data_IF_320814019490
#
_entry.id   IF_320814019490
#
_cell.length_a   1.000
_cell.length_b   1.000
_cell.length_c   1.000
_cell.angle_alpha   90.00
_cell.angle_beta   90.00
_cell.angle_gamma   90.00
#
_symmetry.space_group_name_H-M   'P 1'
#
loop_
_entity.id
_entity.type
_entity.pdbx_description
1 polymer ?
#
# COMPACT_ATOMS: atom_id res chain seq x y z
N UNK A 1 -1.89 15.86 8.32
CA UNK A 1 -1.71 14.61 9.54
C UNK A 1 -2.70 13.86 8.72
N UNK A 2 -2.26 12.12 8.30
CA UNK A 2 -2.64 11.13 7.34
C UNK A 2 -3.58 10.50 8.12
N UNK A 3 -5.07 10.51 8.11
CA UNK A 3 -5.81 9.62 8.57
C UNK A 3 -5.61 8.16 8.75
N UNK A 4 -6.76 7.12 9.11
CA UNK A 4 -6.64 6.04 9.00
C UNK A 4 -7.54 5.89 7.76
N UNK A 5 -8.80 6.81 7.48
CA UNK A 5 -9.57 6.99 6.19
C UNK A 5 -8.63 7.65 4.82
N UNK A 6 -7.77 7.99 5.24
CA UNK A 6 -6.36 8.27 3.98
C UNK A 6 -5.93 6.72 3.40
N UNK A 7 -5.55 6.39 4.32
CA UNK A 7 -4.53 5.00 4.28
C UNK A 7 -5.78 4.14 3.75
N UNK A 8 -7.08 4.28 3.98
CA UNK A 8 -8.05 2.75 3.30
C UNK A 8 -8.38 3.34 1.55
N UNK A 9 -8.43 5.09 1.63
CA UNK A 9 -8.64 5.48 -0.12
C UNK A 9 -7.29 5.01 -0.90
N UNK A 10 -5.85 4.81 -0.19
CA UNK A 10 -4.59 5.02 -0.87
C UNK A 10 -4.54 3.72 -1.56
N UNK A 11 -5.20 2.71 -0.24
CA UNK A 11 -5.07 1.15 -0.41
C UNK A 11 -5.86 1.26 -1.97
N UNK A 12 -7.52 1.51 -1.61
CA UNK A 12 -8.40 1.31 -2.77
C UNK A 12 -7.79 1.53 -4.62
N UNK A 13 -6.83 3.22 -3.99
CA UNK A 13 -6.53 3.53 -5.23
C UNK A 13 -5.53 2.56 -5.46
N UNK A 14 -4.32 2.08 -5.01
CA UNK A 14 -3.31 1.07 -5.47
C UNK A 14 -3.74 0.08 -5.98
N UNK A 15 -5.04 -0.82 -5.53
CA UNK A 15 -5.18 -1.67 -5.94
C UNK A 15 -5.99 -1.46 -7.64
N UNK A 16 -6.91 -0.34 -7.58
CA UNK A 16 -7.44 0.15 -8.74
C UNK A 16 -6.53 0.63 -9.83
N UNK A 17 -5.51 1.07 -9.63
CA UNK A 17 -4.21 1.01 -10.58
C UNK A 17 -3.58 -0.25 -11.23
N UNK A 18 -3.39 -0.62 -9.63
CA UNK A 18 -3.09 -2.59 -10.15
C UNK A 18 -3.99 -3.19 -11.24
N UNK A 19 -5.14 -2.47 -11.26
CA UNK A 19 -6.54 -3.33 -11.94
C UNK A 19 -6.95 -4.55 -11.22
N UNK A 20 -6.83 -4.88 -9.98
CA UNK A 20 -7.45 -5.77 -9.67
C UNK A 20 -8.59 -5.50 -9.05
N UNK A 21 -9.35 -6.57 -9.00
CA UNK A 21 -10.56 -6.59 -8.19
C UNK A 21 -10.51 -6.94 -6.71
N UNK A 22 -11.25 -6.59 -5.61
CA UNK A 22 -10.96 -7.02 -4.46
C UNK A 22 -10.76 -8.44 -3.77
N UNK A 23 -11.57 -9.25 -4.94
CA UNK A 23 -10.65 -10.79 -4.94
C UNK A 23 -9.86 -11.13 -4.71
N UNK A 24 -9.44 -10.67 -6.30
CA UNK A 24 -7.84 -11.01 -7.10
C UNK A 24 -6.86 -10.36 -6.17
N UNK A 25 -6.98 -9.29 -5.61
CA UNK A 25 -6.25 -8.61 -4.66
C UNK A 25 -5.92 -9.54 -3.22
N UNK A 26 -7.03 -9.85 -2.59
CA UNK A 26 -7.81 -11.01 -1.55
C UNK A 26 -6.46 -12.32 -1.57
N UNK A 27 -6.50 -12.45 -3.14
CA UNK A 27 -5.96 -13.95 -3.04
C UNK A 27 -4.53 -13.40 -3.18
N UNK A 28 -3.92 -12.69 -3.98
CA UNK A 28 -2.59 -12.63 -4.16
C UNK A 28 -2.06 -12.33 -2.72
N UNK A 29 -2.95 -11.53 -1.65
CA UNK A 29 -2.43 -11.48 -0.13
C UNK A 29 -2.07 -12.33 0.85
N UNK A 30 -2.75 -13.35 0.20
CA UNK A 30 -3.46 -14.35 1.45
C UNK A 30 -4.19 -14.08 2.67
N UNK A 31 -5.54 -13.60 1.87
CA UNK A 31 -6.85 -13.23 3.10
C UNK A 31 -7.58 -12.75 2.38
N UNK A 32 -8.96 -13.10 3.05
CA UNK A 32 -10.47 -13.18 2.88
C UNK A 32 -10.53 -11.84 2.17
N UNK A 33 -11.52 -11.39 0.85
CA UNK A 33 -11.91 -10.68 0.23
C UNK A 33 -13.09 -9.52 1.52
N UNK A 34 -13.33 -10.14 2.12
CA UNK A 34 -13.80 -9.51 3.48
C UNK A 34 -12.92 -8.49 3.94
N UNK A 35 -12.10 -9.17 4.45
CA UNK A 35 -10.41 -8.28 5.10
C UNK A 35 -10.63 -7.46 3.83
N UNK A 36 -10.23 -7.24 2.71
CA UNK A 36 -9.85 -6.32 2.31
C UNK A 36 -10.79 -5.04 1.94
N UNK A 37 -12.32 -5.82 1.79
CA UNK A 37 -13.76 -4.71 1.67
C UNK A 37 -13.93 -3.88 3.19
N UNK A 38 -12.66 -4.58 4.25
CA UNK A 38 -13.32 -3.85 5.62
C UNK A 38 -11.80 -2.93 5.44
N UNK A 39 -10.88 -3.28 4.82
CA UNK A 39 -9.37 -2.39 5.30
C UNK A 39 -9.57 -1.13 4.11
N UNK A 40 -10.85 -1.45 3.12
CA UNK A 40 -10.74 -0.28 2.35
C UNK A 40 -12.17 0.47 2.98
N UNK A 41 -13.13 0.27 3.42
CA UNK A 41 -14.02 0.76 4.17
C UNK A 41 -13.92 1.54 5.51
N UNK A 42 -13.07 1.35 6.17
CA UNK A 42 -12.30 1.04 7.61
C UNK A 42 -13.36 0.72 8.63
N UNK A 43 -14.32 -0.12 8.08
CA UNK A 43 -15.67 -0.65 8.70
C UNK A 43 -15.70 -0.47 10.16
N UNK A 44 -14.44 -1.25 11.24
CA UNK A 44 -14.11 -1.09 12.22
C UNK A 44 -13.53 -0.40 13.25
N UNK A 45 -12.96 1.22 12.58
CA UNK A 45 -12.41 1.66 13.43
C UNK A 45 -10.91 1.46 13.36
N UNK A 46 -10.46 0.44 12.56
CA UNK A 46 -8.95 -0.33 13.10
C UNK A 46 -8.56 -0.22 11.86
N UNK A 47 -7.28 -0.99 11.79
CA UNK A 47 -6.57 -1.69 10.45
C UNK A 47 -5.27 -2.27 10.92
N UNK A 48 -5.59 -3.24 10.95
CA UNK A 48 -3.96 -4.70 11.00
C UNK A 48 -3.06 -3.83 9.49
N UNK A 49 -1.55 -3.53 10.37
CA UNK A 49 -0.90 -3.29 9.20
C UNK A 49 -0.50 -3.95 9.02
N UNK A 50 0.05 -5.46 9.66
CA UNK A 50 0.50 -6.31 8.45
C UNK A 50 -0.57 -7.18 7.10
N UNK A 51 -1.39 -6.55 7.68
CA UNK A 51 -2.76 -6.62 6.26
C UNK A 51 -2.09 -5.69 5.28
N UNK A 52 -2.01 -4.71 5.65
CA UNK A 52 -1.94 -3.48 4.80
C UNK A 52 -0.81 -3.83 4.30
N UNK A 53 0.32 -3.97 4.48
CA UNK A 53 1.74 -4.27 4.05
C UNK A 53 1.62 -5.44 3.36
N UNK A 54 0.97 -6.50 3.21
CA UNK A 54 0.55 -7.76 1.98
C UNK A 54 -0.39 -7.36 1.32
N UNK A 55 -1.07 -6.19 1.79
CA UNK A 55 -1.93 -5.85 0.61
C UNK A 55 -1.21 -4.80 -0.48
N UNK A 56 -0.84 -4.10 -0.18
CA UNK A 56 0.34 -3.29 -0.83
C UNK A 56 1.24 -3.71 -1.63
N UNK A 57 2.16 -4.87 -1.08
CA UNK A 57 2.88 -5.50 -1.96
C UNK A 57 2.26 -6.25 -3.10
N UNK A 58 1.11 -6.94 -2.47
CA UNK A 58 0.25 -7.69 -3.89
C UNK A 58 -0.20 -6.84 -4.81
N UNK A 59 -0.57 -5.82 -5.13
CA UNK A 59 -0.94 -4.32 -5.24
C UNK A 59 0.69 -3.79 -6.43
N UNK A 60 1.87 -4.24 -5.99
CA UNK A 60 3.21 -3.76 -6.45
C UNK A 60 4.09 -2.66 -5.90
N UNK A 61 3.13 -2.09 -4.58
CA UNK A 61 3.69 -0.92 -3.66
C UNK A 61 4.47 -1.02 -2.64
N UNK A 62 5.87 -1.17 -2.53
CA UNK A 62 6.63 -1.08 -0.94
C UNK A 62 5.86 0.11 -0.16
N UNK A 63 6.02 -0.27 1.13
CA UNK A 63 5.58 0.80 2.10
C UNK A 63 7.01 1.26 2.59
N UNK A 64 7.35 2.64 2.58
CA UNK A 64 8.45 3.77 3.30
C UNK A 64 7.86 4.71 3.63
N UNK A 65 8.29 4.79 5.01
CA UNK A 65 8.25 6.17 5.63
C UNK A 65 9.47 7.23 5.32
N UNK A 66 8.43 8.16 4.96
CA UNK A 66 9.02 9.37 4.52
C UNK A 66 9.05 10.72 5.64
N UNK A 67 10.00 11.55 5.50
CA UNK A 67 9.68 12.93 6.29
C UNK A 67 8.49 13.93 5.70
N UNK A 68 7.37 14.39 6.91
CA UNK A 68 6.79 15.51 6.37
C UNK A 68 7.07 16.59 5.01
N UNK A 69 6.74 16.92 3.76
CA UNK A 69 7.41 17.85 3.04
C UNK A 69 8.08 17.29 2.35
N UNK A 70 8.80 15.94 2.38
CA UNK A 70 10.07 15.55 1.22
C UNK A 70 9.21 15.24 0.10
N UNK A 71 9.46 15.70 -1.18
CA UNK A 71 8.99 15.84 -2.43
C UNK A 71 10.03 15.27 -2.92
N UNK A 72 9.73 13.83 -3.81
CA UNK A 72 10.73 12.67 -4.46
C UNK A 72 11.44 13.76 -5.12
N UNK A 73 13.26 13.88 -4.89
CA UNK A 73 14.31 14.33 -5.40
C UNK A 73 14.82 13.08 -6.26
N UNK A 74 15.26 14.42 -6.80
CA UNK A 74 15.85 13.56 -8.11
C UNK A 74 17.16 12.64 -7.53
N UNK A 75 17.79 13.35 -6.17
CA UNK A 75 18.83 12.50 -5.33
C UNK A 75 18.18 11.16 -4.49
N UNK A 76 16.55 11.35 -3.82
CA UNK A 76 16.17 10.04 -3.76
C UNK A 76 16.07 8.70 -4.74
N UNK A 77 15.78 9.46 -6.59
CA UNK A 77 15.89 8.27 -7.43
C UNK A 77 17.01 8.18 -7.67
N UNK A 78 18.37 8.55 -7.77
CA UNK A 78 19.44 7.70 -7.86
C UNK A 78 20.17 7.33 -6.97
N UNK A 79 19.44 7.70 -5.25
CA UNK A 79 19.86 6.38 -4.24
C UNK A 79 18.93 5.65 -4.53
N UNK A 80 17.88 5.50 -4.61
CA UNK A 80 17.59 3.86 -5.17
C UNK A 80 17.85 3.08 -6.10
N UNK A 81 17.96 3.64 -7.33
CA UNK A 81 18.58 2.96 -8.60
C UNK A 81 19.89 2.28 -8.29
N UNK A 82 20.97 2.94 -6.94
CA UNK A 82 22.21 2.68 -6.59
C UNK A 82 21.90 1.19 -5.56
N UNK A 83 21.14 1.37 -4.70
CA UNK A 83 20.96 0.16 -4.06
C UNK A 83 20.00 -0.80 -5.02
N UNK A 84 19.64 -0.80 -5.88
CA UNK A 84 18.68 -2.37 -6.66
C UNK A 84 19.61 -2.48 -7.53
N UNK A 85 21.37 -2.31 -7.38
CA UNK A 85 22.13 -2.64 -8.43
C UNK A 85 23.50 -3.43 -7.25
N UNK A 86 23.18 -3.51 -6.12
CA UNK A 86 24.04 -4.73 -5.36
C UNK A 86 23.43 -5.46 -5.12
N UNK A 87 24.46 -6.72 -5.53
CA UNK A 87 24.36 -8.30 -5.59
C UNK A 87 23.77 -8.91 -4.46
#
# INVERSE_FOLDING_TARGET
MTTLFDVAEMLKSARREARLSQDELAQRAGVSRTTVARMETLAKGDMSVSVLVRLLEAAGYDLKLVKPGHVRTVEDILAEQRQGDLP
#
